data_IF_259948275601
#
_entry.id   IF_259948275601
#
_cell.length_a   1.000
_cell.length_b   1.000
_cell.length_c   1.000
_cell.angle_alpha   90.00
_cell.angle_beta   90.00
_cell.angle_gamma   90.00
#
_symmetry.space_group_name_H-M   'P 1'
#
loop_
_entity.id
_entity.type
_entity.pdbx_description
1 polymer ?
#
# COMPACT_ATOMS: atom_id res chain seq x y z
N UNK A 1 43.11 33.34 -38.60
CA UNK A 1 43.32 34.06 -37.51
C UNK A 1 41.10 34.17 -37.27
N UNK A 2 40.70 34.25 -37.96
CA UNK A 2 38.88 34.92 -37.78
C UNK A 2 38.22 33.35 -37.70
N UNK A 3 38.59 32.30 -38.03
CA UNK A 3 37.98 31.08 -37.66
C UNK A 3 38.08 30.65 -36.30
N UNK A 4 39.46 30.60 -35.65
CA UNK A 4 39.45 30.04 -34.52
C UNK A 4 38.96 31.37 -33.57
N UNK A 5 38.62 32.09 -33.72
CA UNK A 5 38.00 33.36 -32.57
C UNK A 5 36.16 32.24 -32.58
N UNK A 6 35.89 32.08 -33.46
CA UNK A 6 34.39 31.52 -33.65
C UNK A 6 34.25 30.61 -32.65
N UNK A 7 35.26 29.31 -32.97
CA UNK A 7 35.08 28.07 -31.97
C UNK A 7 35.13 28.16 -30.70
N UNK A 8 35.86 29.28 -30.62
CA UNK A 8 36.03 29.99 -28.82
C UNK A 8 34.82 29.98 -28.33
N UNK A 9 34.17 30.89 -28.91
CA UNK A 9 33.11 31.88 -28.40
C UNK A 9 31.86 30.63 -28.49
N UNK A 10 31.87 29.76 -29.13
CA UNK A 10 31.09 28.81 -28.96
C UNK A 10 30.84 27.78 -28.33
N UNK A 11 32.02 27.36 -27.82
CA UNK A 11 32.44 26.60 -26.64
C UNK A 11 32.09 27.02 -25.74
N UNK A 12 32.85 28.63 -25.14
CA UNK A 12 32.23 29.15 -24.04
C UNK A 12 30.81 29.56 -23.71
N UNK A 13 29.94 29.61 -24.87
CA UNK A 13 28.89 29.78 -24.88
C UNK A 13 28.24 28.38 -24.30
N UNK A 14 28.75 27.38 -25.01
CA UNK A 14 28.18 26.04 -24.45
C UNK A 14 28.17 25.14 -23.22
N UNK A 15 29.63 25.82 -22.75
CA UNK A 15 29.56 25.65 -21.31
C UNK A 15 28.67 26.55 -20.44
N UNK A 16 28.42 28.03 -20.48
CA UNK A 16 28.19 28.42 -19.93
C UNK A 16 26.28 27.96 -19.42
N UNK A 17 25.85 27.88 -20.87
CA UNK A 17 24.33 27.29 -20.49
C UNK A 17 24.55 25.94 -20.38
N UNK A 18 25.48 24.96 -20.39
CA UNK A 18 25.29 24.17 -19.31
C UNK A 18 25.24 23.70 -17.60
N UNK A 19 26.89 24.94 -17.52
CA UNK A 19 26.92 24.68 -16.21
C UNK A 19 25.92 26.02 -15.53
N UNK A 20 24.97 26.85 -16.30
CA UNK A 20 23.63 27.40 -15.78
C UNK A 20 22.14 26.41 -15.67
N UNK A 21 22.10 25.69 -16.71
CA UNK A 21 21.31 24.85 -16.18
C UNK A 21 21.89 24.00 -15.25
N UNK A 22 22.84 23.29 -15.01
CA UNK A 22 22.78 22.58 -13.86
C UNK A 22 23.00 23.33 -12.68
N UNK A 23 23.34 24.00 -12.92
CA UNK A 23 23.08 25.46 -11.67
C UNK A 23 21.48 25.32 -11.07
N UNK A 24 20.70 25.71 -12.09
CA UNK A 24 19.70 25.63 -12.07
C UNK A 24 18.72 24.25 -11.41
N UNK A 25 19.04 23.88 -11.97
CA UNK A 25 18.61 21.75 -11.67
C UNK A 25 19.17 21.36 -10.38
N UNK A 26 20.10 22.01 -9.53
CA UNK A 26 20.61 21.97 -8.27
C UNK A 26 19.82 22.58 -7.25
N UNK A 27 19.44 24.00 -7.85
CA UNK A 27 18.39 25.16 -6.37
C UNK A 27 17.21 24.56 -6.58
N UNK A 28 16.57 23.58 -7.80
CA UNK A 28 15.17 22.84 -7.87
C UNK A 28 14.91 21.97 -6.75
N UNK A 29 16.26 21.16 -6.56
CA UNK A 29 15.94 20.21 -6.08
C UNK A 29 16.09 20.26 -4.62
N UNK A 30 17.40 21.23 -4.27
CA UNK A 30 17.43 21.58 -2.44
C UNK A 30 16.02 23.09 -2.37
N UNK A 31 15.24 23.34 -2.90
CA UNK A 31 14.07 23.72 -2.73
C UNK A 31 12.91 22.33 -2.28
N UNK A 32 13.13 21.35 -2.95
CA UNK A 32 12.04 20.71 -3.02
C UNK A 32 12.21 19.87 -1.45
N UNK A 33 13.74 19.30 -1.40
CA UNK A 33 14.07 19.04 -0.50
C UNK A 33 13.43 19.69 0.69
N UNK A 34 14.04 21.01 0.95
CA UNK A 34 13.65 22.05 2.42
C UNK A 34 11.97 22.38 2.31
N UNK A 35 10.91 22.22 1.47
CA UNK A 35 9.38 21.95 1.53
C UNK A 35 9.02 21.01 2.10
N UNK A 36 9.51 19.40 1.87
CA UNK A 36 9.12 18.12 1.80
C UNK A 36 10.11 18.05 3.48
N UNK A 37 10.62 18.59 4.27
CA UNK A 37 11.92 18.67 5.25
C UNK A 37 10.32 19.29 6.21
N UNK A 38 10.53 20.43 5.75
CA UNK A 38 9.37 21.48 6.68
C UNK A 38 7.93 20.91 6.71
N UNK A 39 7.59 20.14 5.71
CA UNK A 39 6.06 19.53 5.75
C UNK A 39 6.34 18.71 6.84
N UNK A 40 6.86 17.53 6.32
CA UNK A 40 7.28 16.32 7.31
C UNK A 40 7.69 16.61 8.99
N UNK A 41 8.51 17.73 9.22
CA UNK A 41 8.70 18.14 10.40
C UNK A 41 7.51 18.78 11.14
N UNK A 42 7.03 19.73 10.88
CA UNK A 42 5.39 20.09 10.73
C UNK A 42 4.68 19.00 11.15
N UNK A 43 4.69 17.95 10.57
CA UNK A 43 3.67 16.90 10.89
C UNK A 43 4.07 16.14 12.20
N UNK A 44 5.53 16.18 12.28
CA UNK A 44 5.95 15.34 13.30
C UNK A 44 5.66 16.52 14.86
N UNK A 45 5.70 17.88 14.59
CA UNK A 45 5.70 19.05 15.70
C UNK A 45 4.20 18.77 16.58
N UNK A 46 3.42 18.80 15.33
CA UNK A 46 1.66 18.74 15.40
C UNK A 46 1.28 17.70 15.61
N UNK A 47 1.96 16.57 15.96
CA UNK A 47 2.14 15.18 16.71
C UNK A 47 0.63 14.65 15.54
N UNK A 48 1.18 14.81 14.20
CA UNK A 48 0.50 13.86 13.15
C UNK A 48 0.54 12.59 13.04
N UNK A 49 1.86 12.34 12.94
CA UNK A 49 2.56 11.08 13.54
C UNK A 49 3.86 11.06 13.78
N UNK A 50 4.43 10.39 14.86
CA UNK A 50 5.80 10.52 15.60
C UNK A 50 7.18 10.12 14.64
N UNK A 51 6.61 9.04 13.15
CA UNK A 51 7.91 8.77 12.53
C UNK A 51 7.49 8.51 11.02
N UNK A 52 8.58 9.20 10.05
CA UNK A 52 7.83 8.90 8.81
C UNK A 52 9.40 8.62 7.93
N UNK A 53 8.75 8.18 6.78
CA UNK A 53 9.78 8.24 5.79
C UNK A 53 9.45 8.27 4.47
N UNK A 54 9.91 8.74 3.21
CA UNK A 54 9.59 10.19 2.54
C UNK A 54 10.67 9.63 0.99
N UNK A 55 10.11 8.84 -0.05
CA UNK A 55 11.04 8.50 -1.50
C UNK A 55 10.44 9.07 -2.62
N UNK A 56 10.34 10.02 -2.99
CA UNK A 56 10.59 10.57 -3.84
C UNK A 56 11.36 10.46 -5.47
N UNK A 57 10.77 9.94 -6.37
CA UNK A 57 11.15 9.44 -7.60
C UNK A 57 10.35 10.31 -8.50
N UNK A 58 11.43 11.12 -9.26
CA UNK A 58 10.77 11.70 -10.20
C UNK A 58 12.16 11.85 -11.59
N UNK A 59 11.81 11.53 -12.65
CA UNK A 59 12.25 12.07 -13.84
C UNK A 59 13.62 11.51 -13.98
N UNK A 60 13.71 9.82 -14.12
CA UNK A 60 14.18 8.95 -14.19
C UNK A 60 15.21 8.64 -12.47
N UNK A 61 15.34 9.33 -11.92
CA UNK A 61 16.12 9.02 -10.49
C UNK A 61 14.78 9.16 -8.85
N UNK A 62 15.58 8.78 -8.33
CA UNK A 62 15.43 9.15 -6.30
C UNK A 62 16.29 10.47 -5.97
N UNK A 63 15.04 11.49 -6.41
CA UNK A 63 15.57 12.95 -5.88
C UNK A 63 15.25 12.64 -4.02
N UNK A 64 14.46 12.28 -3.32
CA UNK A 64 14.57 11.99 -1.68
C UNK A 64 14.46 10.72 -1.72
N UNK A 65 15.34 10.30 -0.12
CA UNK A 65 14.95 8.97 0.65
C UNK A 65 15.42 9.27 1.65
N UNK A 66 14.48 9.45 2.63
CA UNK A 66 14.70 10.02 3.95
C UNK A 66 14.11 9.85 5.27
N UNK A 67 14.31 9.50 5.95
CA UNK A 67 13.39 9.44 7.20
C UNK A 67 13.59 10.45 9.01
N UNK A 68 12.62 10.58 9.17
CA UNK A 68 12.40 11.39 9.75
C UNK A 68 11.88 11.34 11.15
N UNK A 69 12.02 11.78 12.51
CA UNK A 69 11.70 11.37 13.95
C UNK A 69 11.64 10.30 14.41
N UNK A 70 11.00 9.67 15.01
CA UNK A 70 10.84 8.62 15.82
C UNK A 70 9.84 7.49 15.78
N UNK A 71 10.28 6.31 16.57
CA UNK A 71 9.27 5.39 16.72
C UNK A 71 7.63 5.92 17.41
N UNK A 72 7.80 6.55 18.76
CA UNK A 72 7.15 7.17 19.44
C UNK A 72 7.19 8.72 19.70
N UNK A 73 6.62 8.91 20.45
CA UNK A 73 6.46 10.36 21.08
C UNK A 73 7.29 10.68 22.28
N UNK A 74 7.76 9.59 22.20
CA UNK A 74 9.06 9.70 23.80
C UNK A 74 10.71 9.98 23.33
N UNK A 75 10.68 10.24 21.94
CA UNK A 75 12.28 10.47 20.53
C UNK A 75 12.93 9.53 21.55
N UNK A 76 12.98 8.85 21.40
CA UNK A 76 13.92 7.40 21.96
C UNK A 76 14.60 6.76 21.04
N UNK A 77 14.17 5.93 19.80
CA UNK A 77 13.91 5.18 18.79
C UNK A 77 14.07 6.76 17.47
N UNK A 78 15.22 6.90 16.82
CA UNK A 78 15.04 7.38 15.93
C UNK A 78 14.37 6.70 14.14
N UNK A 79 13.60 7.53 13.30
CA UNK A 79 13.37 6.55 12.66
C UNK A 79 14.73 6.52 11.45
N UNK A 80 15.02 5.56 10.72
CA UNK A 80 16.20 5.07 9.87
C UNK A 80 15.56 4.49 8.41
N UNK A 81 16.06 4.82 7.40
CA UNK A 81 15.61 4.27 6.17
C UNK A 81 15.78 3.19 6.13
N UNK A 82 15.98 2.11 7.04
CA UNK A 82 15.83 0.30 7.28
C UNK A 82 14.70 0.10 8.43
N UNK A 83 14.08 1.09 8.50
CA UNK A 83 13.15 0.60 9.49
C UNK A 83 11.89 -0.01 8.58
N UNK A 84 11.09 -0.61 9.22
CA UNK A 84 10.06 -1.27 8.20
C UNK A 84 8.60 -0.63 8.99
N UNK A 85 7.65 -0.26 8.49
CA UNK A 85 6.41 0.59 8.64
C UNK A 85 5.07 -0.85 8.08
N UNK A 86 4.04 -1.13 8.81
CA UNK A 86 2.90 -2.02 8.36
C UNK A 86 2.07 -0.91 7.46
N UNK A 87 2.53 -1.52 6.23
CA UNK A 87 1.88 -0.93 5.12
C UNK A 87 0.38 -0.66 4.71
N UNK A 88 -0.59 -1.13 6.32
CA UNK A 88 -1.93 -1.69 6.32
C UNK A 88 -2.32 -1.22 4.54
N UNK A 89 -3.62 -1.01 4.01
CA UNK A 89 -4.10 -1.38 3.15
C UNK A 89 -3.05 -1.10 1.63
N UNK A 90 -2.02 -0.60 1.40
CA UNK A 90 -1.10 -0.56 0.44
C UNK A 90 -0.98 -2.21 0.37
N UNK A 91 -1.23 -3.09 0.77
CA UNK A 91 -0.82 -4.05 0.81
C UNK A 91 -1.72 -5.03 -0.24
N UNK A 92 -2.71 -4.04 -0.47
CA UNK A 92 -3.30 -4.53 -1.23
C UNK A 92 -2.61 -4.27 -3.09
N UNK A 93 -2.18 -3.16 -3.03
CA UNK A 93 -1.50 -2.46 -4.07
C UNK A 93 0.22 -3.58 -4.73
N UNK A 94 0.59 -3.35 -3.30
CA UNK A 94 1.83 -3.95 -3.46
C UNK A 94 2.33 -5.52 -3.36
N UNK A 95 1.15 -5.94 -3.14
CA UNK A 95 1.28 -7.72 -3.17
C UNK A 95 -0.07 -8.00 -3.90
N UNK A 96 -0.82 -7.94 -3.53
CA UNK A 96 -2.65 -8.54 -4.12
C UNK A 96 -3.07 -8.27 -5.78
N UNK A 97 -2.62 -7.37 -5.44
CA UNK A 97 -2.99 -6.76 -6.98
C UNK A 97 -1.88 -7.25 -7.93
N UNK A 98 -1.10 -6.82 -8.00
CA UNK A 98 0.62 -7.27 -8.67
C UNK A 98 0.72 -8.92 -8.79
N UNK A 99 -0.29 -9.64 -8.08
CA UNK A 99 -0.44 -10.74 -7.95
C UNK A 99 -1.02 -11.23 -9.00
N UNK A 100 -2.58 -10.59 -8.65
CA UNK A 100 -3.64 -10.73 -9.32
C UNK A 100 -3.26 -10.72 -11.02
N UNK A 101 -2.82 -9.35 -10.96
CA UNK A 101 -2.33 -9.14 -12.67
C UNK A 101 -1.04 -10.10 -13.08
N UNK A 102 0.01 -11.04 -11.96
CA UNK A 102 0.73 -12.09 -12.88
C UNK A 102 0.05 -13.45 -13.11
N UNK A 103 -1.63 -13.41 -11.65
CA UNK A 103 -2.18 -14.45 -12.46
C UNK A 103 -3.11 -14.02 -13.60
N UNK A 104 -3.63 -13.43 -14.09
CA UNK A 104 -4.46 -12.58 -14.85
C UNK A 104 -2.99 -13.22 -16.53
N UNK A 105 -2.38 -12.86 -16.26
CA UNK A 105 -1.38 -12.88 -17.38
C UNK A 105 -0.96 -14.81 -17.80
N UNK A 106 -0.89 -15.53 -16.62
CA UNK A 106 -0.23 -16.81 -16.41
C UNK A 106 -1.44 -17.99 -17.03
N UNK A 107 -3.11 -17.69 -16.23
CA UNK A 107 -4.08 -18.31 -16.15
C UNK A 107 -5.00 -18.11 -17.08
N UNK A 108 -5.30 -17.16 -18.08
CA UNK A 108 -6.29 -16.45 -18.85
C UNK A 108 -7.47 -16.46 -18.45
N UNK A 109 -7.25 -15.53 -17.05
CA UNK A 109 -8.22 -15.01 -15.96
C UNK A 109 -9.22 -13.56 -16.95
N UNK A 110 -10.55 -13.99 -17.24
CA UNK A 110 -11.42 -12.98 -18.25
C UNK A 110 -11.73 -12.42 -16.67
N UNK A 111 -11.39 -11.21 -16.47
CA UNK A 111 -11.78 -10.31 -15.56
C UNK A 111 -13.58 -9.92 -15.19
N UNK A 112 -14.24 -10.51 -16.47
CA UNK A 112 -15.67 -10.58 -16.49
C UNK A 112 -15.95 -11.78 -16.16
N UNK A 113 -15.79 -12.98 -16.01
CA UNK A 113 -16.21 -13.88 -14.96
C UNK A 113 -16.48 -14.30 -13.76
N UNK A 114 -17.25 -14.90 -13.56
CA UNK A 114 -17.58 -14.73 -12.07
C UNK A 114 -16.53 -15.37 -10.84
N UNK A 115 -16.36 -14.67 -9.86
CA UNK A 115 -15.35 -14.99 -9.00
C UNK A 115 -15.79 -16.51 -7.97
N UNK A 116 -16.75 -17.03 -8.47
CA UNK A 116 -17.14 -18.29 -7.92
C UNK A 116 -16.89 -19.32 -8.79
N UNK A 117 -15.92 -19.09 -10.26
CA UNK A 117 -15.43 -19.81 -10.93
C UNK A 117 -14.25 -20.32 -10.04
N UNK A 118 -12.77 -19.32 -9.49
CA UNK A 118 -12.05 -19.13 -8.59
C UNK A 118 -12.15 -19.58 -7.03
N UNK A 119 -13.30 -18.97 -6.66
CA UNK A 119 -13.68 -19.44 -5.53
C UNK A 119 -14.88 -20.03 -4.85
N UNK A 120 -14.95 -21.46 -5.05
CA UNK A 120 -15.47 -22.50 -4.29
C UNK A 120 -16.81 -21.86 -3.47
N UNK A 121 -16.01 -21.54 -2.81
CA UNK A 121 -16.97 -21.18 -1.26
C UNK A 121 -17.83 -19.98 -1.38
N UNK A 122 -18.07 -19.50 -2.78
CA UNK A 122 -18.94 -18.33 -3.22
C UNK A 122 -19.68 -19.22 -4.00
N UNK A 123 -19.70 -20.00 -4.36
CA UNK A 123 -20.54 -20.62 -5.65
C UNK A 123 -22.07 -20.39 -4.97
N UNK A 124 -22.30 -20.73 -3.46
CA UNK A 124 -23.89 -20.81 -2.66
C UNK A 124 -23.84 -19.46 -2.27
N UNK A 125 -23.66 -18.47 -2.64
CA UNK A 125 -23.62 -17.13 -2.18
C UNK A 125 -24.61 -16.11 -2.68
N UNK A 126 -25.19 -14.87 -2.41
CA UNK A 126 -25.53 -14.27 -2.88
C UNK A 126 -24.15 -13.28 -3.84
N UNK A 127 -22.78 -13.80 -3.71
CA UNK A 127 -21.64 -13.13 -4.54
C UNK A 127 -21.42 -13.80 -5.54
N UNK A 128 -21.74 -15.43 -5.91
CA UNK A 128 -21.65 -16.12 -6.87
C UNK A 128 -21.35 -15.63 -7.88
N UNK A 129 -21.76 -15.12 -9.14
CA UNK A 129 -22.07 -13.56 -10.01
C UNK A 129 -21.22 -12.48 -10.13
N UNK A 130 -20.90 -12.47 -8.99
CA UNK A 130 -19.36 -11.07 -9.01
C UNK A 130 -18.82 -10.98 -9.83
N UNK A 131 -18.09 -10.18 -10.94
CA UNK A 131 -16.82 -10.30 -11.59
C UNK A 131 -15.81 -9.88 -10.93
N UNK A 132 -14.34 -10.00 -11.08
CA UNK A 132 -13.48 -9.84 -10.56
C UNK A 132 -13.39 -8.19 -11.30
N UNK A 133 -13.82 -7.67 -12.21
CA UNK A 133 -13.94 -6.15 -12.83
C UNK A 133 -14.45 -5.54 -11.39
N UNK A 134 -15.66 -6.01 -11.17
CA UNK A 134 -16.39 -5.16 -10.56
C UNK A 134 -16.39 -5.02 -8.73
N UNK A 135 -15.48 -5.99 -8.36
CA UNK A 135 -15.23 -6.31 -7.51
C UNK A 135 -13.64 -5.48 -7.00
N UNK A 136 -12.73 -5.71 -7.91
CA UNK A 136 -11.68 -4.81 -7.42
C UNK A 136 -11.63 -3.32 -8.13
N UNK A 137 -12.90 -2.69 -8.88
CA UNK A 137 -13.11 -1.40 -8.58
C UNK A 137 -13.90 -0.70 -7.59
N UNK A 138 -14.41 -1.91 -6.53
CA UNK A 138 -15.43 -1.65 -5.32
C UNK A 138 -16.69 -1.38 -5.88
N UNK A 139 -17.12 -2.08 -7.07
CA UNK A 139 -18.59 -1.31 -7.91
C UNK A 139 -19.11 -2.84 -7.30
N UNK A 140 -19.26 -4.00 -6.53
CA UNK A 140 -19.85 -5.26 -5.96
C UNK A 140 -20.83 -4.95 -5.04
N UNK A 141 -21.21 -4.21 -4.69
CA UNK A 141 -21.99 -3.80 -3.24
C UNK A 141 -21.37 -4.62 -2.20
N UNK A 142 -20.02 -4.65 -2.18
CA UNK A 142 -19.91 -5.50 -0.81
C UNK A 142 -19.61 -5.00 0.49
N UNK A 143 -19.91 -4.48 1.74
CA UNK A 143 -19.83 -3.94 2.45
C UNK A 143 -18.37 -4.08 2.69
N UNK A 144 -18.38 -2.62 3.37
CA UNK A 144 -17.07 -2.10 3.67
C UNK A 144 -15.93 -3.01 4.46
N UNK A 145 -16.73 -3.54 5.71
CA UNK A 145 -16.01 -3.76 6.88
C UNK A 145 -16.71 -4.78 7.43
N UNK A 146 -16.39 -6.16 8.58
CA UNK A 146 -16.85 -7.07 9.30
C UNK A 146 -16.13 -6.57 10.67
N UNK A 147 -16.03 -6.58 12.09
CA UNK A 147 -15.08 -6.03 13.00
C UNK A 147 -15.26 -7.33 13.65
N UNK A 148 -14.48 -8.34 13.09
CA UNK A 148 -13.97 -9.67 13.48
C UNK A 148 -13.68 -9.65 14.78
N UNK A 149 -12.83 -9.12 15.23
CA UNK A 149 -12.51 -8.56 16.27
C UNK A 149 -13.43 -8.19 18.18
N UNK A 150 -14.65 -8.09 17.32
CA UNK A 150 -15.66 -7.94 18.37
C UNK A 150 -15.97 -9.21 17.93
N UNK A 151 -16.48 -10.05 17.40
CA UNK A 151 -16.84 -11.63 17.45
C UNK A 151 -16.33 -12.85 17.94
N UNK A 152 -14.86 -12.11 18.84
CA UNK A 152 -14.12 -13.09 19.27
C UNK A 152 -14.44 -13.09 20.38
N UNK A 153 -14.86 -12.22 21.20
CA UNK A 153 -15.51 -12.15 22.53
C UNK A 153 -17.13 -12.49 23.02
N UNK A 154 -17.51 -13.27 24.00
CA UNK A 154 -19.03 -13.69 24.56
C UNK A 154 -19.39 -12.25 25.06
N UNK A 155 -20.52 -12.22 25.66
CA UNK A 155 -21.60 -11.05 26.62
C UNK A 155 -20.40 -10.82 28.01
N UNK A 156 -19.88 -12.00 28.24
CA UNK A 156 -18.99 -11.13 29.74
C UNK A 156 -17.19 -10.98 29.15
N UNK A 157 -17.36 -10.59 28.40
CA UNK A 157 -15.93 -10.22 27.36
C UNK A 157 -14.56 -11.04 27.70
N UNK A 158 -15.29 -12.48 27.78
CA UNK A 158 -14.09 -13.65 27.85
C UNK A 158 -14.25 -14.70 26.49
N UNK A 159 -13.07 -15.03 25.60
CA UNK A 159 -12.80 -15.42 24.36
C UNK A 159 -13.78 -16.40 24.03
N UNK A 160 -14.84 -16.43 23.01
CA UNK A 160 -15.30 -17.46 22.71
C UNK A 160 -14.10 -18.72 22.47
N UNK A 161 -15.04 -19.77 22.70
CA UNK A 161 -13.97 -21.06 22.38
C UNK A 161 -14.19 -21.13 21.10
N UNK A 162 -12.39 -21.83 20.51
CA UNK A 162 -11.50 -21.60 19.04
C UNK A 162 -11.61 -20.13 18.70
N UNK A 163 -11.05 -19.62 18.99
CA UNK A 163 -10.59 -18.07 18.28
C UNK A 163 -9.65 -17.77 18.96
N UNK A 164 -9.22 -17.26 19.96
CA UNK A 164 -7.98 -17.26 20.71
C UNK A 164 -7.63 -17.46 21.98
N UNK A 165 -6.29 -17.91 22.02
CA UNK A 165 -5.83 -18.69 23.39
C UNK A 165 -4.14 -17.60 24.05
N UNK A 166 -4.27 -17.71 24.84
CA UNK A 166 -2.94 -17.11 25.72
C UNK A 166 -1.82 -18.14 25.40
N UNK A 167 -2.28 -19.27 25.09
CA UNK A 167 -0.94 -20.36 24.82
C UNK A 167 -1.42 -20.67 23.83
N UNK A 168 0.20 -21.12 23.63
CA UNK A 168 0.40 -22.16 22.31
C UNK A 168 0.10 -23.13 22.34
N UNK A 169 -0.83 -23.91 21.11
CA UNK A 169 -0.69 -25.36 20.84
C UNK A 169 -1.33 -25.83 20.10
N UNK A 170 -0.98 -27.16 19.32
CA UNK A 170 -1.83 -27.30 18.00
C UNK A 170 -2.69 -26.83 17.68
N UNK A 171 -3.77 -26.43 18.52
CA UNK A 171 -5.23 -25.99 18.49
C UNK A 171 -5.11 -24.39 17.63
N UNK A 172 -4.29 -23.69 18.34
CA UNK A 172 -3.79 -22.39 18.44
C UNK A 172 -2.44 -21.93 18.04
N UNK A 173 -1.87 -22.50 16.78
CA UNK A 173 -0.24 -22.17 16.53
C UNK A 173 -0.44 -20.98 15.60
N UNK A 174 -1.13 -19.94 15.62
CA UNK A 174 -1.13 -18.57 14.81
C UNK A 174 -0.73 -17.51 15.89
N UNK A 175 0.30 -16.58 15.62
CA UNK A 175 0.65 -15.67 16.46
C UNK A 175 -0.21 -14.24 16.11
N UNK A 176 -0.74 -13.72 16.95
CA UNK A 176 -2.15 -12.37 16.68
C UNK A 176 -0.83 -11.28 17.00
N UNK A 177 -0.28 -11.70 18.52
CA UNK A 177 0.61 -10.25 19.07
C UNK A 177 1.56 -11.43 20.02
N UNK A 178 2.17 -10.80 20.97
CA UNK A 178 3.59 -11.14 21.61
C UNK A 178 3.06 -12.63 22.60
N UNK A 179 1.47 -12.67 22.73
CA UNK A 179 1.05 -13.67 23.63
C UNK A 179 -0.07 -14.25 23.28
N UNK A 180 -0.79 -13.98 21.70
CA UNK A 180 -1.73 -13.51 21.61
C UNK A 180 -1.94 -14.93 20.56
N UNK A 181 -2.39 -15.95 20.53
CA UNK A 181 -2.42 -17.07 19.59
C UNK A 181 -3.67 -17.02 19.22
N UNK A 182 -4.11 -17.41 17.52
CA UNK A 182 -5.54 -17.52 17.27
C UNK A 182 -5.81 -19.19 16.73
N UNK A 183 -6.59 -19.41 16.64
CA UNK A 183 -7.57 -20.65 16.38
C UNK A 183 -7.34 -21.09 14.82
N UNK A 184 -6.57 -22.59 14.22
CA UNK A 184 -5.95 -22.87 13.19
C UNK A 184 -7.10 -22.40 12.14
N UNK A 185 -8.40 -22.97 12.53
CA UNK A 185 -9.53 -22.80 11.84
C UNK A 185 -10.44 -21.58 11.78
N UNK A 186 -9.92 -20.50 11.84
CA UNK A 186 -10.74 -19.02 12.16
C UNK A 186 -10.77 -18.58 11.55
N UNK A 187 -9.49 -18.45 9.83
CA UNK A 187 -9.70 -18.21 9.47
C UNK A 187 -11.05 -18.57 8.02
N UNK A 188 -10.96 -20.09 8.05
CA UNK A 188 -12.25 -20.14 7.62
C UNK A 188 -13.45 -19.76 7.95
N UNK A 189 -13.10 -19.43 9.44
CA UNK A 189 -14.85 -19.07 10.10
C UNK A 189 -14.92 -17.30 9.35
N UNK A 190 -13.52 -16.53 9.17
CA UNK A 190 -13.60 -15.10 8.58
C UNK A 190 -14.36 -15.68 7.10
N UNK A 191 -13.68 -16.15 6.75
CA UNK A 191 -14.58 -16.22 4.82
C UNK A 191 -15.38 -16.99 4.96
N UNK A 192 -16.07 -17.70 5.59
CA UNK A 192 -17.60 -18.11 5.91
C UNK A 192 -18.40 -17.04 6.15
N UNK A 193 -17.53 -15.99 7.30
CA UNK A 193 -18.63 -14.81 7.71
C UNK A 193 -18.73 -13.92 6.43
N UNK A 194 -17.77 -13.77 5.40
CA UNK A 194 -18.22 -12.92 4.52
C UNK A 194 -19.23 -13.38 3.21
N UNK A 195 -18.81 -14.66 3.22
CA UNK A 195 -19.69 -15.25 2.82
C UNK A 195 -21.27 -15.22 2.52
N UNK A 196 -21.84 -15.09 4.03
CA UNK A 196 -22.93 -14.76 4.26
C UNK A 196 -23.25 -13.25 4.27
N UNK A 197 -22.55 -12.14 4.20
CA UNK A 197 -22.80 -10.55 4.63
C UNK A 197 -23.78 -10.22 3.45
N UNK A 198 -24.80 -9.29 3.74
CA UNK A 198 -25.97 -9.06 2.72
C UNK A 198 -25.06 -8.01 1.82
N UNK A 199 -25.78 -7.86 0.27
CA UNK A 199 -25.03 -7.14 -0.34
C UNK A 199 -25.63 -5.39 0.18
N UNK A 200 -24.82 -4.68 -0.44
CA UNK A 200 -25.23 -3.22 -0.45
C UNK A 200 -26.77 -2.59 -1.33
N UNK A 201 -27.29 -2.12 -1.52
CA UNK A 201 -28.14 -1.62 -2.71
C UNK A 201 -27.60 -0.50 -3.40
N UNK A 202 -27.90 -0.77 -4.56
CA UNK A 202 -27.20 0.35 -5.51
C UNK A 202 -25.73 0.27 -6.33
N UNK A 203 -25.58 0.70 -7.25
CA UNK A 203 -24.55 0.83 -7.96
C UNK A 203 -23.37 1.89 -8.05
N UNK A 204 -24.01 2.34 -6.89
CA UNK A 204 -22.54 3.23 -5.81
C UNK A 204 -21.09 2.47 -5.78
N UNK A 205 -19.55 3.13 -6.13
CA UNK A 205 -18.54 2.67 -5.03
C UNK A 205 -18.99 2.71 -3.65
N UNK A 206 -18.37 1.46 -3.31
CA UNK A 206 -18.20 1.38 -1.57
C UNK A 206 -16.88 0.69 -1.79
N UNK A 207 -15.96 1.46 -1.01
CA UNK A 207 -14.86 0.63 -0.69
C UNK A 207 -14.97 -0.39 0.39
N UNK A 208 -14.44 -1.62 -0.10
CA UNK A 208 -14.64 -3.01 0.75
C UNK A 208 -13.42 -3.72 0.22
N UNK A 209 -12.50 -4.47 1.45
CA UNK A 209 -11.72 -5.13 2.03
C UNK A 209 -11.98 -6.30 1.73
N UNK A 210 -13.25 -7.08 2.19
CA UNK A 210 -13.84 -8.12 1.97
C UNK A 210 -13.18 -9.42 0.68
N UNK A 211 -13.01 -9.26 -0.02
CA UNK A 211 -12.65 -10.39 -1.27
C UNK A 211 -11.29 -10.28 -0.82
N UNK A 212 -9.88 -9.20 -0.57
CA UNK A 212 -8.97 -9.39 -0.36
C UNK A 212 -8.44 -10.95 1.00
N UNK A 213 -9.54 -11.24 1.59
CA UNK A 213 -9.55 -11.85 2.21
C UNK A 213 -8.95 -13.17 1.93
N UNK A 214 -9.46 -13.28 0.19
CA UNK A 214 -9.89 -14.62 -0.38
C UNK A 214 -8.16 -14.87 -1.18
N UNK A 215 -7.55 -13.88 -1.36
CA UNK A 215 -6.42 -14.06 -2.18
C UNK A 215 -5.42 -14.94 -1.82
N UNK A 216 -5.51 -15.15 -0.78
CA UNK A 216 -3.94 -15.95 -0.63
C UNK A 216 -4.73 -17.41 -0.83
N UNK A 217 -6.21 -18.08 -0.90
CA UNK A 217 -6.87 -19.10 -1.14
C UNK A 217 -6.59 -19.18 -2.66
N UNK A 218 -6.82 -18.05 -3.52
CA UNK A 218 -7.50 -17.70 -4.77
C UNK A 218 -5.62 -18.37 -5.32
N UNK A 219 -4.66 -17.46 -4.65
CA UNK A 219 -2.98 -18.03 -5.13
C UNK A 219 -2.74 -19.41 -5.01
N UNK A 220 -3.00 -19.93 -3.89
CA UNK A 220 -2.93 -21.30 -3.48
C UNK A 220 -3.53 -22.09 -4.46
N UNK A 221 -4.94 -21.77 -4.85
CA UNK A 221 -5.70 -22.92 -5.90
C UNK A 221 -5.68 -22.80 -6.86
N UNK A 222 -4.57 -21.62 -7.70
CA UNK A 222 -4.65 -21.61 -9.16
C UNK A 222 -2.50 -22.01 -9.27
N UNK A 223 -1.94 -21.55 -8.77
CA UNK A 223 -0.70 -22.05 -8.62
C UNK A 223 0.31 -22.95 -7.80
N UNK A 224 -0.87 -23.15 -6.33
CA UNK A 224 -0.12 -24.28 -5.98
C UNK A 224 0.80 -23.73 -4.96
N UNK A 225 1.19 -22.37 -4.90
CA UNK A 225 1.97 -21.57 -4.05
C UNK A 225 1.08 -20.86 -3.01
N UNK A 226 1.56 -20.79 -1.71
CA UNK A 226 1.13 -19.68 -1.01
C UNK A 226 1.77 -17.83 -1.78
N UNK A 227 0.52 -17.24 -0.70
CA UNK A 227 0.85 -15.95 -1.31
C UNK A 227 2.12 -15.40 -0.98
N UNK A 228 3.18 -15.75 0.52
CA UNK A 228 4.06 -15.50 0.45
C UNK A 228 5.07 -15.64 -0.91
N UNK A 229 5.11 -17.29 -1.41
CA UNK A 229 6.06 -18.30 -2.08
C UNK A 229 5.64 -17.38 -3.65
N UNK A 230 4.54 -16.92 -4.12
CA UNK A 230 4.33 -16.99 -5.19
C UNK A 230 5.02 -15.07 -5.06
N UNK A 231 5.04 -14.12 -4.74
CA UNK A 231 5.61 -13.22 -4.27
C UNK A 231 6.96 -12.85 -4.34
N UNK A 232 7.13 -13.65 -3.51
CA UNK A 232 8.89 -14.01 -3.84
C UNK A 232 9.53 -14.84 -5.25
N UNK A 233 8.36 -15.45 -5.45
CA UNK A 233 9.18 -16.01 -6.92
C UNK A 233 9.06 -15.41 -8.06
N UNK A 234 8.05 -14.65 -7.74
CA UNK A 234 7.90 -13.53 -9.15
C UNK A 234 8.26 -12.45 -9.21
N UNK A 235 8.45 -11.85 -7.36
CA UNK A 235 8.57 -10.53 -7.88
C UNK A 235 9.78 -9.77 -6.81
N UNK A 236 9.90 -10.51 -5.78
CA UNK A 236 10.12 -10.02 -4.35
C UNK A 236 12.29 -10.21 -4.46
N UNK A 237 11.99 -11.52 -4.69
CA UNK A 237 13.17 -11.96 -4.77
C UNK A 237 13.98 -11.46 -6.37
N UNK A 238 13.63 -11.82 -7.38
CA UNK A 238 13.87 -11.04 -8.62
C UNK A 238 14.23 -9.89 -8.94
N UNK A 239 13.81 -8.55 -8.26
CA UNK A 239 14.00 -7.43 -8.14
C UNK A 239 14.69 -6.79 -6.39
N UNK A 240 15.01 -8.00 -6.10
CA UNK A 240 16.25 -7.88 -4.70
C UNK A 240 15.73 -7.11 -3.68
N UNK A 241 14.05 -6.96 -3.25
CA UNK A 241 13.76 -6.30 -2.20
C UNK A 241 13.94 -7.31 -1.41
N UNK A 242 14.85 -7.01 -0.12
CA UNK A 242 15.22 -7.28 1.31
C UNK A 242 14.19 -6.95 2.50
N UNK A 243 13.92 -5.92 2.43
CA UNK A 243 13.06 -5.07 3.25
C UNK A 243 11.61 -4.85 3.19
N UNK A 244 10.88 -6.35 2.88
CA UNK A 244 9.20 -6.25 2.50
C UNK A 244 9.18 -7.38 2.73
N UNK A 245 8.05 -7.56 3.95
CA UNK A 245 7.67 -9.31 4.30
C UNK A 245 6.65 -9.20 4.79
N UNK A 246 5.67 -10.12 4.82
CA UNK A 246 4.88 -10.58 6.04
C UNK A 246 5.24 -11.16 6.92
N UNK A 247 4.87 -11.03 8.08
CA UNK A 247 5.24 -11.65 9.46
C UNK A 247 6.50 -11.19 9.63
N UNK A 248 6.83 -9.95 9.62
CA UNK A 248 8.27 -9.63 9.60
C UNK A 248 9.30 -9.91 11.00
N UNK A 249 8.99 -10.25 11.96
CA UNK A 249 9.20 -10.78 13.23
C UNK A 249 9.81 -12.49 12.82
N UNK A 250 9.74 -12.52 11.70
CA UNK A 250 10.67 -14.10 11.39
C UNK A 250 11.84 -13.88 10.83
N UNK A 251 11.99 -12.61 10.11
CA UNK A 251 13.38 -12.06 9.29
C UNK A 251 13.64 -10.95 10.21
N UNK A 252 13.28 -10.23 10.71
CA UNK A 252 13.60 -8.81 11.24
C UNK A 252 13.34 -8.92 13.23
N UNK A 253 14.14 -8.26 13.59
CA UNK A 253 14.26 -7.66 15.13
C UNK A 253 13.30 -6.83 15.38
N UNK A 254 12.24 -6.29 16.56
CA UNK A 254 11.76 -5.58 17.01
C UNK A 254 12.05 -4.39 16.44
N UNK A 255 13.41 -3.64 16.88
CA UNK A 255 13.90 -2.59 17.04
C UNK A 255 14.05 -2.44 15.67
N UNK A 256 13.80 -3.09 14.28
CA UNK A 256 13.32 -2.81 12.93
C UNK A 256 12.33 -2.17 12.37
N UNK A 257 11.45 -2.30 13.40
CA UNK A 257 9.88 -2.49 12.96
C UNK A 257 9.42 -1.26 13.56
N UNK A 258 8.53 -0.47 13.11
CA UNK A 258 8.05 0.56 13.78
C UNK A 258 6.50 0.08 14.24
N UNK A 259 6.34 0.67 15.68
CA UNK A 259 5.52 0.27 16.40
C UNK A 259 3.85 1.06 15.60
N UNK A 260 3.03 0.25 15.46
CA UNK A 260 1.28 1.39 15.27
C UNK A 260 1.01 2.09 16.75
N UNK A 261 -0.05 1.14 16.94
CA UNK A 261 -0.65 1.22 17.95
C UNK A 261 -0.67 0.80 19.36
N UNK A 262 -1.08 1.62 20.26
CA UNK A 262 -1.72 0.89 21.59
C UNK A 262 -3.07 0.53 21.88
N UNK A 263 -2.90 -0.54 20.93
CA UNK A 263 -4.65 -1.05 20.99
C UNK A 263 -4.80 -1.81 22.55
N UNK A 264 -5.98 -0.88 22.79
CA UNK A 264 -6.88 -0.87 24.12
C UNK A 264 -8.17 -1.81 23.95
N UNK A 265 -8.54 -2.64 22.93
CA UNK A 265 -9.49 -2.86 21.94
C UNK A 265 -9.65 -4.09 22.34
N UNK A 266 -8.28 -4.94 21.42
CA UNK A 266 -8.60 -6.06 20.63
C UNK A 266 -6.89 -6.49 21.53
N UNK A 267 -6.15 -6.44 21.62
CA UNK A 267 -4.92 -7.20 21.62
C UNK A 267 -4.91 -6.82 23.19
N UNK A 268 -4.84 -5.35 23.56
CA UNK A 268 -4.62 -4.87 25.16
C UNK A 268 -2.88 -4.62 25.13
N UNK A 269 -2.53 -4.22 24.13
CA UNK A 269 -0.95 -3.90 24.30
C UNK A 269 -0.45 -3.28 22.84
N UNK A 270 0.75 -2.55 22.92
CA UNK A 270 1.60 -2.18 22.04
C UNK A 270 1.76 -2.77 20.76
N UNK A 271 0.81 -2.90 19.31
CA UNK A 271 1.40 -3.55 17.90
C UNK A 271 2.59 -3.15 18.05
N UNK A 272 3.57 -4.10 17.59
CA UNK A 272 4.92 -3.58 17.30
C UNK A 272 5.53 -5.30 16.54
N UNK A 273 5.53 -4.73 15.51
CA UNK A 273 5.96 -6.49 14.47
C UNK A 273 4.63 -7.06 14.04
N UNK A 274 3.48 -6.47 14.48
CA UNK A 274 2.46 -7.32 14.17
C UNK A 274 1.08 -6.39 13.24
N UNK A 275 0.94 -6.97 12.38
CA UNK A 275 -0.09 -6.21 11.72
C UNK A 275 -1.05 -5.64 12.12
N UNK A 276 -1.32 -4.62 11.71
CA UNK A 276 -2.51 -3.29 12.51
C UNK A 276 -3.94 -3.79 12.58
N UNK A 277 -4.28 -4.14 11.42
CA UNK A 277 -5.91 -4.89 10.61
C UNK A 277 -5.91 -5.86 11.75
N UNK A 278 -7.06 -6.03 12.47
CA UNK A 278 -7.43 -6.89 13.62
C UNK A 278 -7.71 -8.24 12.48
N UNK A 279 -8.73 -8.38 11.64
CA UNK A 279 -9.15 -9.12 10.86
C UNK A 279 -7.79 -9.98 10.15
N UNK A 280 -6.50 -9.12 9.18
CA UNK A 280 -5.73 -9.36 8.82
C UNK A 280 -4.43 -10.37 9.75
N UNK A 281 -4.76 -10.10 11.27
CA UNK A 281 -4.08 -10.64 12.48
C UNK A 281 -4.85 -12.13 12.25
N UNK A 282 -5.81 -12.22 12.38
CA UNK A 282 -6.60 -13.36 12.39
C UNK A 282 -6.96 -14.38 11.67
N UNK A 283 -6.31 -13.60 10.23
CA UNK A 283 -6.19 -14.31 9.44
C UNK A 283 -4.80 -15.09 9.17
N UNK A 284 -3.96 -14.92 10.50
CA UNK A 284 -2.49 -15.55 10.94
C UNK A 284 -1.35 -14.13 10.29
N UNK A 285 -1.86 -12.72 10.13
CA UNK A 285 -1.07 -12.32 9.71
C UNK A 285 -0.44 -12.12 8.09
N UNK A 286 -1.39 -13.32 7.83
CA UNK A 286 -0.97 -12.63 6.29
C UNK A 286 -2.24 -13.17 5.59
N UNK A 287 -2.60 -12.05 4.65
CA UNK A 287 -3.79 -11.44 4.28
C UNK A 287 -3.70 -10.98 2.80
N UNK A 288 -4.54 -10.50 2.13
CA UNK A 288 -4.66 -9.84 0.69
C UNK A 288 -4.72 -8.02 0.89
N UNK A 289 -5.70 -8.29 2.22
CA UNK A 289 -6.00 -6.53 2.51
C UNK A 289 -5.27 -5.81 3.48
N UNK A 290 -4.29 -6.06 4.43
CA UNK A 290 -2.98 -5.99 5.13
C UNK A 290 -2.28 -7.23 5.36
N UNK A 291 -1.08 -6.36 6.32
CA UNK A 291 -0.11 -7.68 6.98
C UNK A 291 1.22 -7.47 5.94
N UNK A 292 1.91 -6.37 4.97
CA UNK A 292 2.36 -6.44 4.39
C UNK A 292 3.28 -5.09 5.39
N UNK A 293 4.65 -5.45 5.25
CA UNK A 293 6.11 -4.60 6.01
C UNK A 293 6.70 -4.49 5.08
N UNK A 294 7.25 -3.05 5.05
CA UNK A 294 8.00 -2.76 4.08
C UNK A 294 8.66 -1.06 4.50
N UNK A 295 9.71 -0.69 4.19
CA UNK A 295 10.47 0.31 4.10
C UNK A 295 10.41 0.96 3.05
N UNK A 296 10.32 2.51 2.70
CA UNK A 296 10.36 2.63 1.19
C UNK A 296 10.66 2.79 0.37
N UNK A 297 12.45 2.14 0.69
CA UNK A 297 13.49 1.81 -0.21
C UNK A 297 12.92 0.44 -1.31
N UNK A 298 12.41 -0.71 -0.49
CA UNK A 298 11.84 -2.09 -0.90
C UNK A 298 10.73 -1.80 -1.90
N UNK A 299 9.93 -0.77 -1.67
CA UNK A 299 8.70 -0.20 -2.50
C UNK A 299 9.05 0.28 -3.50
N UNK A 300 9.57 1.42 -4.07
CA UNK A 300 10.43 1.94 -5.19
C UNK A 300 10.79 0.85 -6.07
N UNK A 301 11.23 -0.14 -6.57
CA UNK A 301 10.84 -1.22 -7.51
C UNK A 301 9.80 -1.51 -7.81
N UNK A 302 8.92 -1.84 -7.09
CA UNK A 302 7.43 -2.23 -7.51
C UNK A 302 6.37 -0.89 -8.16
N UNK A 303 6.82 0.60 -7.70
CA UNK A 303 6.19 1.33 -8.10
C UNK A 303 7.19 1.99 -9.63
N UNK A 304 8.55 1.58 -9.54
CA UNK A 304 9.35 2.00 -10.81
C UNK A 304 8.63 1.23 -11.84
N UNK A 305 8.74 -0.08 -11.52
CA UNK A 305 7.84 -1.58 -12.46
C UNK A 305 6.45 -0.76 -13.20
N UNK A 306 5.75 -0.36 -12.12
CA UNK A 306 4.51 0.34 -12.34
C UNK A 306 4.30 1.30 -13.60
N UNK A 307 5.27 2.45 -13.45
CA UNK A 307 4.90 3.30 -13.87
C UNK A 307 5.98 2.93 -15.58
N UNK A 308 7.22 2.21 -15.09
CA UNK A 308 7.23 1.29 -16.60
C UNK A 308 6.74 0.48 -17.35
N UNK A 309 5.65 0.18 -17.29
CA UNK A 309 4.43 -0.38 -17.71
C UNK A 309 4.94 -1.58 -17.60
N UNK A 310 5.82 -2.33 -16.76
CA UNK A 310 5.61 -3.63 -15.81
C UNK A 310 7.28 -3.95 -16.16
N UNK A 311 8.01 -3.00 -16.42
CA UNK A 311 9.90 -3.15 -16.82
C UNK A 311 10.28 -2.79 -15.49
N UNK A 312 11.24 -3.03 -14.91
CA UNK A 312 12.40 -2.63 -13.74
C UNK A 312 13.47 -3.00 -13.98
N UNK A 313 14.79 -2.44 -14.12
CA UNK A 313 16.04 -2.62 -14.32
C UNK A 313 16.25 -3.41 -15.55
N UNK A 314 15.89 -3.10 -16.74
CA UNK A 314 15.93 -3.77 -17.87
C UNK A 314 15.05 -5.27 -17.95
N UNK A 315 14.36 -5.52 -16.68
CA UNK A 315 13.95 -6.95 -17.00
C UNK A 315 12.36 -6.69 -16.98
N UNK A 316 11.98 -7.56 -17.84
CA UNK A 316 10.31 -7.69 -17.72
C UNK A 316 9.51 -8.31 -16.90
N UNK A 317 8.62 -7.98 -15.99
CA UNK A 317 7.76 -8.39 -14.69
C UNK A 317 6.17 -8.52 -15.23
N UNK A 318 5.67 -7.57 -15.97
CA UNK A 318 4.61 -7.61 -16.50
C UNK A 318 4.58 -7.09 -17.75
N UNK A 319 3.39 -7.37 -17.90
CA UNK A 319 3.07 -6.88 -19.52
C UNK A 319 2.42 -6.00 -19.52
N UNK A 320 2.73 -4.57 -20.51
CA UNK A 320 2.37 -3.67 -20.30
C UNK A 320 0.75 -3.36 -20.28
N UNK A 321 0.15 -4.06 -21.68
CA UNK A 321 -1.13 -4.36 -21.61
C UNK A 321 -2.23 -4.77 -20.04
N UNK A 322 -0.95 -5.65 -19.78
CA UNK A 322 -1.65 -5.93 -18.33
C UNK A 322 -1.92 -4.61 -17.11
N UNK A 323 -0.73 -3.92 -17.38
CA UNK A 323 -0.30 -2.73 -16.10
C UNK A 323 -1.72 -1.49 -16.72
N UNK A 324 -1.39 -1.71 -18.13
CA UNK A 324 -3.03 -0.61 -18.74
C UNK A 324 -4.00 -0.81 -18.18
N UNK A 325 -4.77 -2.36 -18.17
CA UNK A 325 -5.98 -3.07 -18.13
C UNK A 325 -6.14 -2.61 -16.68
N UNK A 326 -5.62 -2.43 -15.51
CA UNK A 326 -5.89 -2.96 -14.31
C UNK A 326 -4.90 -1.05 -13.68
N UNK A 327 -4.96 -0.02 -14.23
CA UNK A 327 -4.67 0.87 -13.90
C UNK A 327 -5.46 2.13 -14.75
N UNK A 328 -6.08 2.19 -15.42
CA UNK A 328 -6.98 2.81 -16.25
C UNK A 328 -8.23 2.92 -15.43
N UNK A 329 -9.14 3.87 -15.74
CA UNK A 329 -10.89 4.14 -15.11
C UNK A 329 -11.61 2.54 -15.69
N UNK A 330 -11.82 1.78 -14.45
CA UNK A 330 -12.77 0.55 -14.83
C UNK A 330 -13.90 0.71 -15.80
N UNK A 331 -14.56 1.94 -14.85
CA UNK A 331 -16.33 2.42 -15.57
C UNK A 331 -15.74 4.18 -15.79
N UNK A 332 -15.42 4.41 -17.10
CA UNK A 332 -15.19 5.54 -17.49
C UNK A 332 -16.69 6.32 -17.72
N UNK A 333 -17.82 6.19 -17.92
CA UNK A 333 -18.91 6.54 -17.96
C UNK A 333 -19.01 6.60 -16.72
N UNK A 334 -18.77 6.00 -15.59
CA UNK A 334 -19.83 6.15 -14.37
C UNK A 334 -19.01 7.36 -13.30
N UNK A 335 -19.42 7.62 -11.95
CA UNK A 335 -18.66 8.12 -11.10
C UNK A 335 -17.06 7.71 -10.34
N UNK A 336 -17.33 6.47 -10.49
CA UNK A 336 -16.48 5.58 -10.15
C UNK A 336 -14.83 5.71 -10.77
N UNK A 337 -14.33 6.72 -10.51
CA UNK A 337 -12.85 6.91 -11.22
C UNK A 337 -11.91 5.62 -10.63
N UNK A 338 -12.26 4.46 -9.92
CA UNK A 338 -11.41 3.56 -9.96
C UNK A 338 -10.91 2.33 -10.95
N UNK A 339 -9.73 2.52 -10.65
CA UNK A 339 -9.02 1.22 -11.43
C UNK A 339 -9.16 -0.19 -10.77
N UNK A 340 -8.41 -1.49 -11.01
CA UNK A 340 -8.90 -2.90 -10.69
C UNK A 340 -7.55 -2.51 -9.41
N UNK A 341 -8.06 -2.39 -8.45
CA UNK A 341 -6.99 -2.68 -7.09
C UNK A 341 -6.80 -1.24 -7.11
N UNK A 342 -6.43 -0.24 -7.79
CA UNK A 342 -5.92 1.03 -7.25
C UNK A 342 -7.33 2.24 -7.73
N UNK A 343 -7.04 2.90 -6.60
CA UNK A 343 -7.38 4.23 -6.41
C UNK A 343 -6.52 5.13 -7.43
N UNK A 344 -7.73 5.79 -8.20
CA UNK A 344 -7.45 6.90 -9.05
C UNK A 344 -7.52 8.80 -8.62
N UNK A 345 -7.32 9.54 -9.18
CA UNK A 345 -7.80 11.09 -9.08
C UNK A 345 -9.24 10.81 -9.04
N UNK A 346 -10.01 11.55 -8.10
CA UNK A 346 -11.50 12.36 -8.58
C UNK A 346 -11.68 12.37 -9.54
N UNK A 347 -12.94 12.38 -10.43
CA UNK A 347 -13.56 12.78 -11.53
C UNK A 347 -13.72 14.44 -11.34
N UNK A 348 -13.96 14.96 -10.29
CA UNK A 348 -14.39 16.54 -9.95
C UNK A 348 -12.83 17.04 -9.83
N UNK A 349 -13.19 18.23 -10.81
CA UNK A 349 -12.01 18.95 -10.13
C UNK A 349 -12.21 20.30 -9.66
N UNK A 350 -12.76 19.59 -8.28
CA UNK A 350 -12.89 20.80 -7.42
C UNK A 350 -11.60 20.91 -6.50
N UNK A 351 -11.70 22.01 -5.64
CA UNK A 351 -10.55 22.30 -4.92
C UNK A 351 -10.08 21.79 -3.70
N UNK A 352 -10.60 20.33 -3.48
CA UNK A 352 -9.79 19.37 -2.38
C UNK A 352 -9.71 18.00 -2.97
N UNK A 353 -9.47 18.18 -4.45
CA UNK A 353 -9.75 16.80 -5.27
C UNK A 353 -8.59 15.46 -4.82
N UNK A 354 -9.17 14.92 -4.58
CA UNK A 354 -8.15 13.41 -4.08
C UNK A 354 -7.77 13.32 -5.69
N UNK A 355 -6.27 12.41 -5.30
CA UNK A 355 -5.65 12.26 -3.98
C UNK A 355 -4.71 14.14 -3.90
N UNK A 356 -4.73 15.26 -4.66
CA UNK A 356 -4.11 16.43 -4.89
C UNK A 356 -5.34 17.04 -6.04
N UNK A 357 -5.00 18.36 -6.21
CA UNK A 357 -5.22 19.18 -7.33
C UNK A 357 -4.69 19.16 -8.67
N UNK A 358 -3.39 18.89 -8.00
CA UNK A 358 -1.92 18.68 -9.60
C UNK A 358 -1.86 17.54 -9.92
N UNK A 359 -2.24 16.28 -9.84
CA UNK A 359 -1.71 15.48 -10.03
C UNK A 359 -2.48 14.97 -11.84
N UNK A 360 -2.09 14.39 -12.29
CA UNK A 360 -2.49 14.11 -13.97
C UNK A 360 -3.87 12.95 -12.95
N UNK A 361 -4.56 12.77 -14.54
CA UNK A 361 -5.75 12.00 -14.45
C UNK A 361 -5.04 10.37 -14.63
N UNK A 362 -4.15 10.35 -15.21
CA UNK A 362 -3.45 9.09 -15.04
C UNK A 362 -2.60 8.88 -13.70
N UNK A 363 -2.57 9.79 -12.72
CA UNK A 363 -2.31 8.87 -11.87
C UNK A 363 -3.19 7.71 -10.85
N UNK A 364 -2.33 7.00 -10.22
CA UNK A 364 -2.86 6.14 -9.66
C UNK A 364 -2.05 5.47 -8.40
N UNK A 365 -2.49 5.14 -7.26
CA UNK A 365 -1.80 4.42 -6.26
C UNK A 365 -2.86 4.29 -5.25
N UNK A 366 -2.32 4.44 -4.11
CA UNK A 366 -3.34 3.57 -2.60
C UNK A 366 -2.72 4.47 -1.44
N UNK A 367 -3.75 4.09 -0.31
CA UNK A 367 -3.40 5.11 1.27
C UNK A 367 -3.46 3.35 1.82
N UNK A 368 -2.67 3.59 3.16
CA UNK A 368 -2.98 2.88 4.17
C UNK A 368 -3.54 3.58 5.79
N UNK A 369 -3.69 2.59 6.22
CA UNK A 369 -5.03 3.39 7.55
C UNK A 369 -3.70 3.78 8.60
N UNK A 370 -2.67 3.25 8.77
CA UNK A 370 -1.66 3.43 9.13
C UNK A 370 -0.60 4.64 9.43
N UNK A 371 -1.32 5.36 7.62
CA UNK A 371 -0.77 6.42 7.42
C UNK A 371 -0.31 7.03 6.22
N UNK A 372 0.35 5.51 5.63
CA UNK A 372 1.42 5.59 4.31
C UNK A 372 0.48 5.80 3.32
N UNK A 373 1.25 6.07 2.36
CA UNK A 373 0.17 6.09 0.68
C UNK A 373 1.67 5.62 -0.43
N UNK A 374 1.57 5.33 -1.39
CA UNK A 374 2.33 5.29 -2.80
C UNK A 374 1.47 5.83 -3.75
N UNK A 375 1.45 6.86 -4.49
CA UNK A 375 1.34 7.25 -6.02
C UNK A 375 2.32 7.13 -6.93
N UNK A 376 1.85 7.02 -7.82
CA UNK A 376 2.10 6.78 -9.41
C UNK A 376 1.67 8.15 -10.73
N UNK A 377 2.33 8.55 -10.51
CA UNK A 377 1.92 9.80 -12.03
C UNK A 377 2.82 9.12 -13.29
N UNK A 378 2.26 8.48 -14.45
CA UNK A 378 2.65 8.40 -15.45
C UNK A 378 2.97 9.49 -16.34
N UNK A 379 2.38 10.57 -16.59
CA UNK A 379 2.10 11.82 -17.16
C UNK A 379 3.46 12.72 -17.36
N UNK A 380 3.69 12.88 -15.15
CA UNK A 380 4.54 13.80 -15.31
C UNK A 380 5.80 12.80 -14.64
N UNK A 381 5.81 10.99 -14.88
CA UNK A 381 7.03 10.98 -14.80
C UNK A 381 7.63 10.60 -12.89
N UNK A 382 6.78 10.49 -12.35
CA UNK A 382 7.06 10.31 -10.79
C UNK A 382 5.90 9.17 -9.86
N UNK A 383 6.94 9.11 -9.05
CA UNK A 383 5.93 8.15 -7.66
C UNK A 383 6.49 8.84 -6.61
N UNK A 384 5.77 8.51 -5.63
CA UNK A 384 5.77 8.99 -4.27
C UNK A 384 5.59 8.21 -3.05
N UNK A 385 6.29 7.99 -1.75
CA UNK A 385 5.93 7.08 -0.79
C UNK A 385 5.93 7.85 0.23
N UNK A 386 4.96 7.60 1.10
CA UNK A 386 4.83 8.38 2.24
C UNK A 386 4.70 7.02 3.01
N UNK A 387 5.75 6.33 4.11
CA UNK A 387 5.42 5.97 5.40
C UNK A 387 5.47 6.67 6.86
N UNK A 388 3.96 6.68 7.33
CA UNK A 388 4.15 6.98 8.80
C UNK A 388 3.37 6.14 9.86
N UNK A 389 3.19 6.27 10.84
CA UNK A 389 2.77 5.70 12.26
C UNK A 389 1.81 6.35 12.39
N UNK A 390 0.83 7.50 12.16
CA UNK A 390 -0.25 8.11 12.42
C UNK A 390 -0.84 7.24 13.55
N UNK A 391 -0.94 6.31 13.79
CA UNK A 391 -1.82 5.33 14.49
C UNK A 391 -1.50 5.17 15.65
N UNK A 392 -0.06 6.00 15.87
CA UNK A 392 0.33 5.87 17.36
C UNK A 392 0.02 6.95 18.00
N UNK A 393 -0.42 6.71 19.17
CA UNK A 393 -0.38 5.91 20.28
C UNK A 393 -2.18 5.27 19.93
N UNK A 394 -2.79 5.88 19.39
CA UNK A 394 -4.21 5.10 18.89
C UNK A 394 -4.92 5.53 17.30
N UNK A 395 -5.34 4.90 16.90
CA UNK A 395 -6.49 5.24 15.63
C UNK A 395 -7.13 6.08 15.24
N UNK A 396 -7.44 7.18 16.41
CA UNK A 396 -8.28 8.40 16.80
C UNK A 396 -7.61 9.61 16.47
N UNK A 397 -5.56 9.68 15.75
CA UNK A 397 -5.31 10.54 15.75
C UNK A 397 -5.28 10.79 13.74
N UNK A 398 -5.49 12.46 13.69
CA UNK A 398 -6.61 13.00 12.40
C UNK A 398 -5.50 13.77 12.09
N UNK A 399 -4.38 14.18 12.86
CA UNK A 399 -3.21 15.25 12.22
C UNK A 399 -3.29 15.48 11.38
N UNK A 400 -2.73 13.75 10.52
CA UNK A 400 -2.51 13.56 9.19
C UNK A 400 -3.03 13.92 7.71
N UNK A 401 -4.44 14.07 8.35
CA UNK A 401 -5.53 14.26 7.22
C UNK A 401 -6.30 15.93 7.77
N UNK A 402 -5.99 16.34 8.60
CA UNK A 402 -6.31 18.01 9.52
C UNK A 402 -5.68 18.83 8.78
N UNK A 403 -4.08 18.55 8.74
CA UNK A 403 -2.63 19.13 8.08
C UNK A 403 -2.44 19.39 6.71
N UNK A 404 -3.64 18.40 5.88
CA UNK A 404 -3.34 18.01 4.60
C UNK A 404 -1.75 17.24 4.05
N UNK A 405 -1.36 16.95 4.81
CA UNK A 405 0.16 16.17 4.58
C UNK A 405 0.75 15.64 2.97
N UNK A 406 -0.14 14.73 2.64
CA UNK A 406 -0.55 13.86 1.61
C UNK A 406 -0.69 14.67 0.23
N UNK A 407 -1.47 15.27 0.33
CA UNK A 407 -1.72 16.57 -0.83
C UNK A 407 -0.61 17.78 -0.98
N UNK A 408 -0.35 18.10 0.03
CA UNK A 408 0.91 19.21 -0.26
C UNK A 408 2.11 18.46 -0.42
N UNK A 409 2.53 17.35 -0.21
CA UNK A 409 3.62 16.42 -0.79
C UNK A 409 3.80 16.27 -2.55
N UNK A 410 2.12 15.50 -2.45
CA UNK A 410 1.98 15.39 -3.88
C UNK A 410 2.42 16.84 -4.81
N UNK A 411 1.33 18.01 -4.08
CA UNK A 411 1.45 19.35 -5.02
C UNK A 411 3.14 19.81 -5.28
N UNK A 412 4.16 19.59 -4.19
CA UNK A 412 5.48 19.77 -4.17
C UNK A 412 6.47 19.10 -5.26
N UNK A 413 6.04 18.04 -5.64
CA UNK A 413 6.53 17.18 -6.54
C UNK A 413 6.41 17.36 -7.65
N UNK A 414 4.78 17.82 -7.97
CA UNK A 414 4.23 17.89 -9.01
C UNK A 414 4.67 19.85 -9.32
N UNK A 415 5.12 20.37 -9.35
CA UNK A 415 5.28 22.05 -9.20
C UNK A 415 7.24 22.13 -8.98
N UNK A 416 7.59 20.67 -9.01
CA UNK A 416 9.24 20.35 -9.36
C UNK A 416 9.76 20.01 -10.96
#
# INVERSE_FOLDING_TARGET
>A
MKIYLFHFFLITILIHKISFSQQFKVSDINNLKQKVDSLINFGIKKKAFPGAQVLIFKRDSIKINKAYGYHTFDSITPVTNDHLFDLASLTKILASTITLMKLYELYDINLNDPVSKWIPLLKRSNKKKHSLKKILSHNAGWIPYISHQNLIFNKKGKFRNNTLSFNKSIRFPGLVSDSLFVHRGYQKKILKRIKKTKLLKGDEMVYSGMFYFFIPELVKRLSGKSLIEFLNYYFYKPMNLERISYLPLKKFSKKELVPTERDSLFRKQLVHGWVHDEAASLMGGVSGNAGLFANAESISPLLQMLLQKGSYNGKRYLNPETINTFIQRTFPKSSNPRGLGFDKPSLEKEQNRYPSNLVSDETFGHTGFTGTMAWVDPKNNFFVILLTNRVYPNRNQKGLYILNIRPQLLDYVVKY
#
